data_IF_329211247887
#
_entry.id   IF_329211247887
#
_cell.length_a   1.000
_cell.length_b   1.000
_cell.length_c   1.000
_cell.angle_alpha   90.00
_cell.angle_beta   90.00
_cell.angle_gamma   90.00
#
_symmetry.space_group_name_H-M   'P 1'
#
loop_
_entity.id
_entity.type
_entity.pdbx_description
1 polymer ?
#
# COMPACT_ATOMS: atom_id res chain seq x y z
N UNK A 1 -46.85 13.20 -10.57
CA UNK A 1 -45.42 13.71 -9.99
C UNK A 1 -45.13 12.92 -9.32
N UNK A 2 -44.40 11.97 -9.09
CA UNK A 2 -43.22 11.38 -7.74
C UNK A 2 -42.62 11.61 -7.19
N UNK A 3 -42.90 12.25 -6.32
CA UNK A 3 -42.17 12.80 -5.02
C UNK A 3 -40.88 12.23 -4.65
N UNK A 4 -39.74 12.51 -5.18
CA UNK A 4 -38.42 12.57 -4.94
C UNK A 4 -38.17 12.12 -3.10
N UNK A 5 -38.35 11.45 -2.42
CA UNK A 5 -37.96 11.33 -1.33
C UNK A 5 -36.54 10.83 -1.66
N UNK A 6 -35.35 11.61 -1.86
CA UNK A 6 -34.20 11.64 -1.16
C UNK A 6 -33.79 12.08 -0.34
N UNK A 7 -34.23 12.66 0.59
CA UNK A 7 -34.17 14.13 1.75
C UNK A 7 -33.18 13.18 2.86
N UNK A 8 -33.35 11.51 3.08
CA UNK A 8 -33.05 11.30 4.23
C UNK A 8 -32.04 9.86 4.15
N UNK A 9 -31.41 9.38 3.15
CA UNK A 9 -30.86 8.38 2.64
C UNK A 9 -29.05 9.00 2.42
N UNK A 10 -28.52 8.76 3.16
CA UNK A 10 -26.83 8.79 3.29
C UNK A 10 -26.54 8.27 2.29
N UNK A 11 -25.54 8.70 1.72
CA UNK A 11 -24.81 8.01 0.19
C UNK A 11 -24.16 6.86 0.72
N UNK A 12 -23.38 6.23 -0.27
CA UNK A 12 -22.17 5.20 -0.41
C UNK A 12 -21.06 5.48 0.37
N UNK A 13 -20.88 6.88 -0.10
CA UNK A 13 -19.48 7.59 0.02
C UNK A 13 -19.49 8.65 1.31
N UNK A 14 -20.26 8.59 1.80
CA UNK A 14 -20.41 9.13 3.21
C UNK A 14 -20.80 7.94 4.55
N UNK A 15 -21.48 6.97 4.22
CA UNK A 15 -21.26 5.92 4.88
C UNK A 15 -20.09 5.21 5.16
N UNK A 16 -19.30 5.32 4.26
CA UNK A 16 -17.69 4.37 4.01
C UNK A 16 -17.23 5.57 4.80
N UNK A 17 -17.17 6.91 4.51
CA UNK A 17 -16.47 7.82 5.21
C UNK A 17 -16.75 7.20 6.85
N UNK A 18 -17.82 7.85 7.31
CA UNK A 18 -18.25 7.60 8.65
C UNK A 18 -17.83 6.44 9.31
N UNK A 19 -17.83 5.39 8.16
CA UNK A 19 -17.38 3.96 8.71
C UNK A 19 -15.72 3.67 9.24
N UNK A 20 -14.75 4.75 8.48
CA UNK A 20 -13.89 4.78 8.43
C UNK A 20 -13.05 5.55 9.84
N UNK A 21 -14.12 6.69 9.59
CA UNK A 21 -13.65 7.55 10.69
C UNK A 21 -14.19 6.75 12.11
N UNK A 22 -15.15 6.57 12.10
CA UNK A 22 -15.38 6.01 13.64
C UNK A 22 -14.56 4.28 14.02
N UNK A 23 -13.60 3.66 12.65
CA UNK A 23 -13.35 3.02 13.05
C UNK A 23 -11.75 3.51 14.03
N UNK A 24 -11.34 4.36 13.07
CA UNK A 24 -9.98 4.96 13.64
C UNK A 24 -9.87 5.71 14.66
N UNK A 25 -11.03 6.37 15.27
CA UNK A 25 -11.29 6.76 16.64
C UNK A 25 -11.28 5.58 17.55
N UNK A 26 -11.26 4.25 17.29
CA UNK A 26 -12.13 3.33 18.12
C UNK A 26 -11.33 2.15 18.08
N UNK A 27 -10.11 2.25 17.50
CA UNK A 27 -8.77 1.25 16.99
C UNK A 27 -7.69 1.78 17.07
N UNK A 28 -6.64 1.47 17.68
CA UNK A 28 -5.07 1.79 18.01
C UNK A 28 -4.54 1.13 16.83
N UNK A 29 -3.07 2.07 16.83
CA UNK A 29 -2.09 1.12 16.22
C UNK A 29 -1.88 -0.74 16.00
N UNK A 30 -1.96 -1.07 17.04
CA UNK A 30 -1.81 -2.73 16.88
C UNK A 30 -3.26 -3.21 16.49
N UNK A 31 -4.11 -2.23 16.36
CA UNK A 31 -5.31 -3.61 15.73
C UNK A 31 -4.68 -3.29 13.85
N UNK A 32 -4.37 -1.89 13.80
CA UNK A 32 -3.67 -2.15 12.15
C UNK A 32 -2.55 -3.03 12.29
N UNK A 33 -1.84 -3.14 12.92
CA UNK A 33 -0.83 -3.92 12.86
C UNK A 33 -1.03 -5.46 13.01
N UNK A 34 -2.24 -6.04 13.34
CA UNK A 34 -2.33 -7.40 13.51
C UNK A 34 -3.55 -7.34 12.11
N UNK A 35 -4.06 -6.47 11.53
CA UNK A 35 -5.01 -6.64 10.52
C UNK A 35 -4.02 -6.85 9.17
N UNK A 36 -2.99 -6.09 9.37
CA UNK A 36 -1.95 -6.17 8.66
C UNK A 36 -0.64 -7.24 8.24
N UNK A 37 -0.72 -7.93 9.26
CA UNK A 37 -0.53 -9.18 9.20
C UNK A 37 -1.08 -10.59 9.20
N UNK A 38 -2.53 -10.43 9.79
CA UNK A 38 -3.23 -11.61 9.03
C UNK A 38 -3.25 -11.27 7.73
N UNK A 39 -3.62 -10.24 7.07
CA UNK A 39 -3.54 -10.20 5.34
C UNK A 39 -2.40 -10.40 4.55
N UNK A 40 -1.41 -10.36 5.58
CA UNK A 40 -0.18 -10.82 5.05
C UNK A 40 0.40 -12.10 4.87
N UNK A 41 0.23 -12.76 5.71
CA UNK A 41 -0.39 -14.51 6.14
C UNK A 41 -1.13 -14.95 4.89
N UNK A 42 -2.03 -14.13 5.46
CA UNK A 42 -3.16 -15.15 4.01
C UNK A 42 -2.76 -14.89 2.67
N UNK A 43 -1.89 -13.88 1.76
CA UNK A 43 -1.44 -13.55 0.97
C UNK A 43 -0.12 -15.11 0.80
N UNK A 44 0.61 -14.76 1.58
CA UNK A 44 1.88 -15.31 1.61
C UNK A 44 1.73 -16.86 1.36
N UNK A 45 0.53 -17.13 1.93
CA UNK A 45 0.26 -18.71 2.27
C UNK A 45 -0.67 -19.20 0.82
N UNK A 46 -1.21 -18.15 0.02
CA UNK A 46 -2.14 -18.28 -1.00
C UNK A 46 -1.53 -18.25 -2.38
N UNK A 47 -0.26 -17.26 -2.15
CA UNK A 47 0.47 -16.70 -3.27
C UNK A 47 1.72 -16.97 -3.10
N UNK A 48 2.39 -18.13 -4.64
CA UNK A 48 3.63 -17.97 -5.20
C UNK A 48 4.44 -16.77 -5.24
N UNK A 49 5.94 -16.75 -5.98
CA UNK A 49 6.95 -15.53 -6.28
C UNK A 49 6.56 -15.19 -7.05
N UNK A 50 6.13 -15.46 -8.10
CA UNK A 50 5.22 -15.07 -9.15
C UNK A 50 4.43 -13.82 -9.20
N UNK A 51 3.10 -13.96 -8.31
CA UNK A 51 2.74 -13.22 -7.64
C UNK A 51 2.94 -11.79 -7.57
N UNK A 52 4.38 -12.12 -6.00
CA UNK A 52 4.83 -11.14 -5.14
C UNK A 52 5.79 -9.92 -6.63
N UNK A 53 6.57 -10.73 -7.60
CA UNK A 53 7.11 -10.24 -8.76
C UNK A 53 6.06 -9.32 -9.69
N UNK A 54 4.58 -9.45 -9.66
CA UNK A 54 4.07 -8.87 -10.50
C UNK A 54 3.59 -7.67 -9.89
N UNK A 55 2.90 -7.61 -8.44
CA UNK A 55 2.74 -6.53 -7.79
C UNK A 55 4.17 -5.67 -7.36
N UNK A 56 5.50 -5.78 -7.56
CA UNK A 56 6.41 -5.45 -7.04
C UNK A 56 6.76 -4.58 -8.37
N UNK A 57 6.29 -5.28 -9.98
CA UNK A 57 6.80 -4.50 -11.21
C UNK A 57 5.32 -3.35 -11.24
N UNK A 58 4.28 -3.90 -10.94
CA UNK A 58 3.10 -3.04 -10.79
C UNK A 58 3.23 -1.36 -10.24
N UNK A 59 3.66 -2.02 -8.82
CA UNK A 59 4.06 -0.48 -8.03
C UNK A 59 5.60 0.47 -8.07
N UNK A 60 6.09 -0.61 -8.79
CA UNK A 60 7.65 0.22 -9.46
C UNK A 60 7.38 0.61 -10.81
N UNK A 61 6.24 0.57 -11.63
CA UNK A 61 5.43 1.06 -12.85
C UNK A 61 5.20 2.66 -12.87
N UNK A 62 4.37 2.13 -11.79
CA UNK A 62 3.07 3.30 -10.85
C UNK A 62 4.07 4.28 -10.88
N UNK A 63 5.90 4.61 -10.37
CA UNK A 63 6.87 5.52 -9.59
C UNK A 63 7.41 5.48 -10.63
N UNK A 64 7.79 4.77 -11.85
CA UNK A 64 8.42 5.28 -13.05
C UNK A 64 7.68 6.18 -14.03
N UNK A 65 6.34 5.84 -13.87
CA UNK A 65 5.17 6.74 -14.99
C UNK A 65 5.22 7.95 -14.16
N UNK A 66 4.81 8.51 -13.17
CA UNK A 66 5.15 9.62 -12.65
C UNK A 66 6.27 11.01 -12.88
N UNK A 67 7.53 10.00 -13.02
CA UNK A 67 8.90 10.39 -13.42
C UNK A 67 9.09 11.05 -14.80
N UNK A 68 8.25 10.59 -15.50
CA UNK A 68 8.48 11.02 -17.03
C UNK A 68 7.84 12.11 -17.56
N UNK A 69 7.90 13.35 -17.12
CA UNK A 69 6.99 14.68 -17.35
C UNK A 69 8.06 15.70 -16.63
N UNK A 70 9.00 15.53 -17.53
CA UNK A 70 10.48 17.06 -17.21
C UNK A 70 11.86 16.22 -16.16
N UNK A 71 12.58 15.26 -16.95
CA UNK A 71 14.21 16.36 -16.57
C UNK A 71 14.62 15.82 -18.09
N UNK A 72 15.39 16.94 -18.49
CA UNK A 72 16.36 17.28 -19.16
C UNK A 72 17.56 16.65 -18.76
N UNK A 73 18.28 16.53 -19.89
CA UNK A 73 19.43 15.73 -19.99
C UNK A 73 20.72 16.23 -19.06
N UNK A 74 20.56 15.73 -17.88
CA UNK A 74 21.85 15.60 -17.16
C UNK A 74 22.39 14.61 -16.05
N UNK A 75 23.50 13.39 -16.86
CA UNK A 75 23.87 12.89 -15.95
C UNK A 75 24.42 13.21 -14.96
N UNK A 76 24.04 12.98 -13.39
CA UNK A 76 24.58 13.34 -11.93
C UNK A 76 24.73 12.06 -11.83
N UNK A 77 25.47 11.26 -12.02
CA UNK A 77 25.87 9.65 -11.52
C UNK A 77 25.42 9.88 -9.99
N UNK A 78 24.80 9.46 -8.68
CA UNK A 78 24.18 9.02 -7.95
C UNK A 78 23.37 9.83 -7.05
N UNK A 79 21.95 9.86 -8.18
CA UNK A 79 20.50 9.76 -7.19
C UNK A 79 20.18 8.92 -6.52
N UNK A 80 20.21 8.72 -5.31
CA UNK A 80 19.71 7.65 -4.53
C UNK A 80 18.19 6.74 -4.42
N UNK A 81 17.97 6.77 -6.10
CA UNK A 81 17.24 5.31 -6.56
C UNK A 81 17.94 3.93 -6.44
N UNK A 82 17.61 3.49 -4.75
CA UNK A 82 17.70 1.69 -4.78
C UNK A 82 17.46 1.35 -5.79
N UNK A 83 18.53 0.09 -6.08
CA UNK A 83 18.45 -0.37 -7.33
C UNK A 83 16.73 -1.64 -6.95
N UNK A 84 16.23 -1.92 -8.38
CA UNK A 84 15.75 -2.82 -7.88
C UNK A 84 15.91 -4.06 -7.30
N UNK A 85 16.52 -4.45 -7.36
CA UNK A 85 17.76 -5.84 -6.39
C UNK A 85 17.36 -5.28 -5.07
N UNK A 86 18.42 -4.28 -4.81
CA UNK A 86 18.10 -3.66 -3.18
C UNK A 86 16.93 -3.97 -2.70
N UNK A 87 16.16 -3.14 -3.23
CA UNK A 87 14.81 -2.52 -2.37
C UNK A 87 14.10 -3.95 -2.62
N UNK A 88 13.93 -5.08 -3.00
CA UNK A 88 13.33 -6.07 -2.87
C UNK A 88 14.24 -6.95 -1.87
N UNK A 89 15.54 -7.10 -1.82
CA UNK A 89 16.59 -7.66 -0.50
C UNK A 89 15.88 -6.68 0.70
N UNK A 90 16.08 -5.23 0.93
CA UNK A 90 16.17 -4.26 1.89
C UNK A 90 14.49 -4.54 2.57
N UNK A 91 13.23 -4.83 1.33
CA UNK A 91 12.15 -5.50 2.20
C UNK A 91 12.15 -6.45 2.64
N UNK A 92 12.96 -7.72 2.11
CA UNK A 92 12.92 -8.88 2.69
C UNK A 92 13.89 -8.79 3.84
N UNK A 93 14.57 -8.35 4.26
CA UNK A 93 15.64 -8.55 5.09
C UNK A 93 14.85 -7.29 5.98
N UNK A 94 13.96 -6.38 6.14
CA UNK A 94 12.94 -5.62 7.23
C UNK A 94 12.69 -6.72 8.12
N UNK A 95 12.13 -7.56 7.56
CA UNK A 95 11.57 -8.48 7.81
C UNK A 95 12.63 -9.55 8.86
N UNK A 96 13.37 -9.86 8.39
CA UNK A 96 14.32 -10.50 8.93
C UNK A 96 15.26 -10.09 10.50
N UNK A 97 15.45 -8.77 10.45
CA UNK A 97 16.15 -7.91 11.09
C UNK A 97 15.38 -8.04 12.81
N UNK A 98 13.52 -8.23 12.38
CA UNK A 98 12.71 -8.10 13.77
C UNK A 98 12.86 -8.76 14.59
N UNK A 99 13.53 -10.40 14.16
CA UNK A 99 13.65 -11.41 14.52
C UNK A 99 14.58 -11.55 15.56
N UNK A 100 16.22 -11.15 15.40
CA UNK A 100 16.96 -11.12 15.63
C UNK A 100 17.70 -10.08 17.01
N UNK A 101 16.08 -9.07 17.67
CA UNK A 101 16.43 -8.51 19.14
C UNK A 101 15.73 -8.92 19.70
N UNK A 102 15.64 -9.66 20.81
CA UNK A 102 15.08 -10.78 21.43
C UNK A 102 15.64 -10.95 22.91
#
# INVERSE_FOLDING_TARGET
>A
MAQNNRNGKMSREEAGRMGGEETARTHDRDFYQEIGRKGGEATSDSHGREFYQEIGEKGGESRGNSGNQNRDDNRSDNDGKMSREEAGRKGGEARARQRDNS
#
